data_IF_809262236619
#
_entry.id   IF_809262236619
#
_cell.length_a   1.000
_cell.length_b   1.000
_cell.length_c   1.000
_cell.angle_alpha   90.00
_cell.angle_beta   90.00
_cell.angle_gamma   90.00
#
_symmetry.space_group_name_H-M   'P 1'
#
loop_
_entity.id
_entity.type
_entity.pdbx_description
1 polymer ?
#
# COMPACT_ATOMS: atom_id res chain seq x y z
N UNK A 1 -49.00 -53.36 24.02
CA UNK A 1 -48.07 -53.45 24.67
C UNK A 1 -48.41 -52.40 26.34
N UNK A 2 -48.16 -53.19 27.32
CA UNK A 2 -48.25 -52.57 28.82
C UNK A 2 -47.15 -51.43 28.73
N UNK A 3 -46.89 -50.43 28.45
CA UNK A 3 -45.61 -49.72 28.89
C UNK A 3 -46.11 -49.10 30.54
N UNK A 4 -45.93 -50.03 31.44
CA UNK A 4 -45.69 -49.86 32.90
C UNK A 4 -44.52 -48.61 33.38
N UNK A 5 -44.87 -47.39 33.19
CA UNK A 5 -44.06 -46.44 33.78
C UNK A 5 -43.37 -47.15 34.98
N UNK A 6 -41.67 -47.14 35.15
CA UNK A 6 -41.23 -47.85 36.10
C UNK A 6 -41.37 -47.22 37.21
N UNK A 7 -40.96 -48.02 38.46
CA UNK A 7 -40.93 -47.24 39.90
C UNK A 7 -39.96 -46.26 39.57
N UNK A 8 -40.79 -44.82 40.81
CA UNK A 8 -39.76 -44.00 41.32
C UNK A 8 -38.50 -44.53 42.10
N UNK A 9 -37.52 -44.41 41.23
CA UNK A 9 -35.93 -44.50 42.24
C UNK A 9 -35.39 -43.24 43.55
N UNK A 10 -34.63 -43.14 44.55
CA UNK A 10 -34.29 -42.60 45.37
C UNK A 10 -32.97 -42.38 44.98
N UNK A 11 -32.73 -41.58 44.53
CA UNK A 11 -31.13 -40.86 44.05
C UNK A 11 -30.73 -39.91 45.40
N UNK A 12 -29.62 -40.24 45.85
CA UNK A 12 -28.83 -39.23 46.88
C UNK A 12 -28.48 -37.81 45.68
N UNK A 13 -28.55 -36.58 46.25
CA UNK A 13 -28.15 -35.76 45.58
C UNK A 13 -27.43 -34.58 46.83
N UNK A 14 -25.80 -34.16 46.24
CA UNK A 14 -25.64 -33.65 47.04
C UNK A 14 -26.36 -32.34 47.55
N UNK A 15 -25.88 -31.96 48.51
CA UNK A 15 -26.40 -30.51 49.14
C UNK A 15 -26.86 -29.43 48.50
N UNK A 16 -26.02 -29.17 47.91
CA UNK A 16 -25.93 -27.82 46.58
C UNK A 16 -27.01 -27.84 45.61
N UNK A 17 -27.10 -29.47 45.01
CA UNK A 17 -28.06 -29.61 44.19
C UNK A 17 -29.21 -29.61 43.91
N UNK A 18 -29.84 -29.90 45.29
CA UNK A 18 -31.21 -30.39 45.96
C UNK A 18 -32.06 -28.98 45.38
N UNK A 19 -32.00 -27.59 45.52
CA UNK A 19 -32.80 -26.57 44.89
C UNK A 19 -33.17 -26.93 43.31
N UNK A 20 -31.77 -27.03 42.60
CA UNK A 20 -32.24 -27.40 41.05
C UNK A 20 -32.94 -28.67 40.70
N UNK A 21 -32.31 -29.83 41.26
CA UNK A 21 -33.02 -31.13 41.22
C UNK A 21 -34.58 -30.68 41.40
N UNK A 22 -34.50 -30.15 42.17
CA UNK A 22 -36.35 -29.82 43.16
C UNK A 22 -37.31 -28.92 41.65
N UNK A 23 -36.51 -28.03 41.16
CA UNK A 23 -36.78 -27.21 40.29
C UNK A 23 -37.26 -28.29 39.06
N UNK A 24 -36.24 -28.96 38.69
CA UNK A 24 -35.99 -29.98 37.56
C UNK A 24 -37.39 -31.12 37.32
N UNK A 25 -37.27 -31.48 38.82
CA UNK A 25 -38.70 -32.00 38.99
C UNK A 25 -40.09 -31.95 38.69
N UNK A 26 -40.19 -30.39 39.40
CA UNK A 26 -41.10 -29.30 39.17
C UNK A 26 -41.69 -29.09 37.78
N UNK A 27 -40.81 -29.01 36.90
CA UNK A 27 -40.60 -28.74 35.41
C UNK A 27 -41.43 -29.77 34.65
N UNK A 28 -40.81 -31.15 35.37
CA UNK A 28 -40.96 -32.51 34.51
C UNK A 28 -42.54 -32.86 34.94
N UNK A 29 -42.85 -32.94 36.17
CA UNK A 29 -44.14 -32.96 36.37
C UNK A 29 -44.94 -31.73 36.22
N UNK A 30 -45.30 -30.90 35.22
CA UNK A 30 -45.87 -29.90 34.89
C UNK A 30 -45.76 -29.86 33.57
N UNK A 31 -45.08 -30.73 32.91
CA UNK A 31 -45.21 -31.59 31.41
C UNK A 31 -44.35 -30.67 30.25
N UNK A 32 -43.26 -29.47 31.16
CA UNK A 32 -42.91 -28.47 30.46
C UNK A 32 -41.49 -28.84 29.38
N UNK A 33 -41.39 -30.05 30.45
CA UNK A 33 -39.81 -30.53 30.13
C UNK A 33 -39.34 -30.63 28.30
N UNK A 34 -40.65 -31.22 27.77
CA UNK A 34 -40.50 -30.58 26.11
C UNK A 34 -40.82 -29.28 25.62
N UNK A 35 -41.33 -28.41 25.98
CA UNK A 35 -41.22 -26.54 25.69
C UNK A 35 -39.69 -26.74 26.09
N UNK A 36 -38.85 -26.98 27.08
CA UNK A 36 -37.33 -26.50 27.68
C UNK A 36 -36.62 -27.20 26.58
N UNK A 37 -36.55 -28.77 26.30
CA UNK A 37 -36.01 -29.06 25.25
C UNK A 37 -35.97 -28.62 23.30
N UNK A 38 -37.47 -28.53 23.30
CA UNK A 38 -37.49 -27.65 22.10
C UNK A 38 -36.95 -26.23 21.87
N UNK A 39 -37.08 -25.33 23.16
CA UNK A 39 -36.62 -23.89 23.11
C UNK A 39 -34.93 -23.97 22.78
N UNK A 40 -34.57 -25.01 23.92
CA UNK A 40 -33.02 -25.24 23.44
C UNK A 40 -32.64 -25.33 22.08
N UNK A 41 -33.62 -26.22 21.58
CA UNK A 41 -32.77 -26.83 20.00
C UNK A 41 -33.19 -25.47 19.36
N UNK A 42 -34.21 -24.93 19.17
CA UNK A 42 -34.04 -23.83 18.57
C UNK A 42 -33.34 -22.69 19.09
N UNK A 43 -32.88 -22.22 20.29
CA UNK A 43 -31.76 -21.33 20.38
C UNK A 43 -30.34 -22.01 19.84
N UNK A 44 -30.25 -23.33 19.97
CA UNK A 44 -28.80 -24.06 19.11
C UNK A 44 -28.84 -23.52 18.07
N UNK A 45 -30.15 -23.91 17.39
CA UNK A 45 -30.38 -23.96 15.69
C UNK A 45 -30.28 -22.30 15.33
N UNK A 46 -30.71 -21.18 16.02
CA UNK A 46 -30.02 -19.87 16.02
C UNK A 46 -28.83 -19.62 15.65
N UNK A 47 -28.14 -20.33 16.95
CA UNK A 47 -26.56 -19.84 17.06
C UNK A 47 -26.07 -20.29 15.39
N UNK A 48 -26.03 -21.57 15.17
CA UNK A 48 -25.67 -22.18 14.02
C UNK A 48 -25.86 -22.10 12.63
N UNK A 49 -26.83 -21.21 12.31
CA UNK A 49 -27.64 -20.23 11.76
C UNK A 49 -26.49 -19.27 11.42
N UNK A 50 -26.62 -18.19 12.51
CA UNK A 50 -25.74 -17.44 12.79
C UNK A 50 -24.51 -17.18 12.63
N UNK A 51 -23.73 -18.32 12.90
CA UNK A 51 -22.27 -18.33 12.60
C UNK A 51 -21.90 -18.68 11.78
N UNK A 52 -22.95 -19.76 10.71
CA UNK A 52 -23.14 -19.98 9.76
C UNK A 52 -22.64 -18.89 8.54
N UNK A 53 -24.03 -17.91 8.74
CA UNK A 53 -23.98 -16.69 7.76
C UNK A 53 -22.80 -15.70 8.06
N UNK A 54 -22.62 -15.40 8.86
CA UNK A 54 -21.23 -14.24 9.47
C UNK A 54 -19.76 -15.70 8.64
N UNK A 55 -19.16 -16.35 8.93
CA UNK A 55 -18.25 -17.11 8.55
C UNK A 55 -18.26 -17.47 7.00
N UNK A 56 -19.19 -17.78 6.35
CA UNK A 56 -19.18 -17.91 5.07
C UNK A 56 -19.22 -16.42 4.47
N UNK A 57 -20.06 -14.99 5.08
CA UNK A 57 -19.90 -14.20 4.01
C UNK A 57 -18.82 -13.51 4.16
N UNK A 58 -17.83 -13.72 4.97
CA UNK A 58 -16.95 -12.76 5.54
C UNK A 58 -15.42 -13.93 4.63
N UNK A 59 -15.89 -15.11 4.52
CA UNK A 59 -14.98 -15.89 3.86
C UNK A 59 -14.96 -15.52 2.29
N UNK A 60 -16.29 -15.41 2.06
CA UNK A 60 -16.71 -14.57 0.56
C UNK A 60 -16.05 -13.64 0.63
N UNK A 61 -16.48 -12.94 1.17
CA UNK A 61 -15.89 -11.38 0.72
C UNK A 61 -14.21 -11.24 0.66
N UNK A 62 -13.24 -12.27 1.60
CA UNK A 62 -11.90 -12.04 1.43
C UNK A 62 -11.43 -12.84 0.05
N UNK A 63 -12.84 -14.31 -0.30
CA UNK A 63 -11.93 -14.58 -1.81
C UNK A 63 -12.10 -13.88 -3.11
N UNK A 64 -13.38 -12.91 -2.50
CA UNK A 64 -13.58 -12.09 -3.56
C UNK A 64 -12.35 -10.88 -3.83
N UNK A 65 -12.00 -10.50 -2.83
CA UNK A 65 -10.91 -9.26 -2.86
C UNK A 65 -9.34 -10.22 -3.23
N UNK A 66 -9.05 -11.71 -2.31
CA UNK A 66 -8.21 -11.83 -3.21
C UNK A 66 -8.30 -12.88 -4.77
N UNK A 67 -9.45 -12.19 -5.63
CA UNK A 67 -9.42 -12.68 -6.73
C UNK A 67 -9.10 -11.33 -7.73
N UNK A 68 -9.64 -10.43 -6.98
CA UNK A 68 -9.32 -8.49 -7.24
C UNK A 68 -8.06 -8.79 -7.33
N UNK A 69 -7.24 -8.92 -6.51
CA UNK A 69 -5.69 -8.73 -6.10
C UNK A 69 -4.98 -9.63 -7.50
N UNK A 70 -5.51 -10.75 -7.28
CA UNK A 70 -4.36 -11.59 -8.39
C UNK A 70 -4.85 -10.82 -9.74
N UNK A 71 -6.22 -10.38 -10.06
CA UNK A 71 -6.37 -9.74 -11.62
C UNK A 71 -5.51 -8.01 -11.55
N UNK A 72 -5.26 -7.56 -10.68
CA UNK A 72 -4.49 -6.67 -10.54
C UNK A 72 -2.84 -6.33 -10.21
N UNK A 73 -2.90 -7.79 -9.96
CA UNK A 73 -0.68 -8.00 -9.61
C UNK A 73 -0.68 -8.63 -11.39
N UNK A 74 -1.95 -9.55 -11.75
CA UNK A 74 -1.48 -9.76 -13.61
C UNK A 74 -1.45 -8.35 -14.54
N UNK A 75 -2.18 -7.66 -14.41
CA UNK A 75 -2.53 -6.52 -15.04
C UNK A 75 -1.07 -5.56 -14.38
N UNK A 76 -0.72 -5.63 -13.27
CA UNK A 76 0.73 -5.04 -12.97
C UNK A 76 1.97 -5.62 -13.64
N UNK A 77 2.02 -6.87 -13.81
CA UNK A 77 3.03 -7.16 -14.68
C UNK A 77 3.16 -7.17 -16.07
N UNK A 78 2.09 -7.20 -16.47
CA UNK A 78 1.61 -6.88 -18.02
C UNK A 78 1.98 -5.56 -18.55
N UNK A 79 1.96 -4.34 -17.62
CA UNK A 79 2.26 -3.16 -18.09
C UNK A 79 3.90 -2.38 -17.86
N UNK A 80 4.50 -3.88 -16.66
CA UNK A 80 5.74 -3.86 -15.88
C UNK A 80 6.62 -4.13 -17.47
N UNK A 81 5.87 -5.61 -18.20
CA UNK A 81 6.24 -6.22 -19.30
C UNK A 81 6.67 -4.82 -21.03
N UNK A 82 5.46 -4.49 -20.89
CA UNK A 82 5.40 -3.28 -22.09
C UNK A 82 6.82 -2.82 -21.57
N UNK A 83 6.27 -1.85 -20.44
CA UNK A 83 7.52 -1.01 -20.44
C UNK A 83 8.79 -1.01 -20.69
N UNK A 84 9.04 -2.35 -20.35
CA UNK A 84 10.62 -2.97 -20.04
C UNK A 84 10.37 -3.36 -21.99
N UNK A 85 9.81 -3.35 -22.71
CA UNK A 85 9.71 -3.98 -23.94
C UNK A 85 10.09 -1.98 -24.72
N UNK A 86 9.23 -1.15 -24.08
CA UNK A 86 9.50 0.26 -24.92
C UNK A 86 11.08 0.55 -24.54
N UNK A 87 11.60 0.15 -23.31
CA UNK A 87 12.80 0.80 -22.88
C UNK A 87 13.81 0.14 -23.67
N UNK A 88 13.91 -1.35 -24.10
CA UNK A 88 14.44 -2.02 -24.12
C UNK A 88 14.90 -1.69 -25.96
N UNK A 89 13.79 -1.48 -26.90
CA UNK A 89 13.75 -0.60 -28.36
C UNK A 89 14.32 0.36 -28.02
N UNK A 90 14.18 1.64 -27.08
CA UNK A 90 14.87 2.78 -26.78
C UNK A 90 16.19 2.62 -26.64
N UNK A 91 16.94 2.14 -26.10
CA UNK A 91 17.89 1.18 -25.69
C UNK A 91 18.51 0.69 -27.11
N UNK A 92 17.94 0.10 -28.03
CA UNK A 92 18.58 -0.24 -28.71
C UNK A 92 19.09 0.78 -30.12
N UNK A 93 18.15 1.54 -30.28
CA UNK A 93 18.06 2.95 -30.97
C UNK A 93 19.67 3.90 -30.90
N UNK A 94 19.39 3.90 -29.34
CA UNK A 94 20.46 4.77 -28.93
C UNK A 94 21.85 3.70 -29.24
N UNK A 95 21.70 2.43 -28.74
CA UNK A 95 23.42 1.71 -29.68
C UNK A 95 23.41 2.20 -31.32
N UNK A 96 22.50 2.04 -31.44
CA UNK A 96 22.55 2.25 -33.35
C UNK A 96 23.06 3.26 -33.46
N UNK A 97 23.00 4.23 -32.84
CA UNK A 97 22.83 5.90 -33.39
C UNK A 97 24.45 6.29 -33.04
N UNK A 98 24.48 5.35 -31.82
CA UNK A 98 26.39 5.77 -30.83
C UNK A 98 26.97 4.57 -32.39
N UNK A 99 26.61 3.70 -32.55
CA UNK A 99 27.70 3.02 -33.00
C UNK A 99 27.52 3.53 -34.60
N UNK A 100 26.47 4.27 -35.47
CA UNK A 100 26.13 4.94 -36.61
C UNK A 100 27.32 6.04 -36.00
N UNK A 101 27.42 7.23 -35.08
CA UNK A 101 27.90 7.63 -35.05
C UNK A 101 29.84 7.90 -34.47
N UNK A 102 29.85 6.51 -34.51
CA UNK A 102 31.58 6.03 -34.03
C UNK A 102 31.60 5.51 -35.48
N UNK A 103 31.37 4.80 -36.32
CA UNK A 103 31.74 5.01 -37.50
C UNK A 103 31.76 5.72 -38.61
N UNK A 104 31.01 6.56 -38.10
CA UNK A 104 31.03 8.42 -39.12
C UNK A 104 32.58 8.83 -39.31
N UNK A 105 32.75 8.97 -37.52
CA UNK A 105 33.96 9.56 -36.63
C UNK A 105 34.95 8.75 -37.54
N UNK A 106 35.56 7.37 -37.33
CA UNK A 106 36.16 6.45 -37.64
C UNK A 106 36.46 6.60 -39.26
N UNK A 107 35.09 6.84 -40.32
CA UNK A 107 35.58 6.57 -41.04
C UNK A 107 35.81 8.25 -42.14
N UNK A 108 36.21 8.97 -41.04
CA UNK A 108 36.34 10.65 -41.15
C UNK A 108 35.31 11.19 -42.24
N UNK A 109 34.38 10.90 -42.32
CA UNK A 109 33.29 11.30 -42.99
C UNK A 109 32.72 12.47 -42.60
N UNK A 110 33.36 13.35 -41.14
CA UNK A 110 32.72 14.51 -40.69
C UNK A 110 33.98 15.08 -40.31
N UNK A 111 35.19 14.83 -40.59
CA UNK A 111 36.23 15.36 -40.93
C UNK A 111 36.59 16.04 -42.22
N UNK A 112 35.99 17.08 -41.90
CA UNK A 112 35.69 18.09 -43.52
C UNK A 112 37.31 19.56 -42.78
N UNK A 113 38.56 18.88 -43.17
CA UNK A 113 39.59 19.92 -43.76
C UNK A 113 40.34 20.59 -42.35
N UNK A 114 41.58 20.24 -42.21
CA UNK A 114 42.86 21.00 -42.12
C UNK A 114 43.28 21.18 -40.78
N UNK A 115 44.46 20.68 -40.36
CA UNK A 115 45.48 20.89 -38.96
C UNK A 115 45.30 22.05 -38.47
N UNK A 116 44.68 21.52 -36.88
CA UNK A 116 45.94 21.85 -35.83
C UNK A 116 44.81 21.65 -34.55
N UNK A 117 45.79 20.72 -33.94
CA UNK A 117 45.35 20.16 -32.49
C UNK A 117 45.11 21.36 -31.74
N UNK A 118 43.79 21.91 -31.63
CA UNK A 118 43.04 22.68 -30.34
C UNK A 118 42.71 21.93 -29.78
N UNK A 119 43.01 21.53 -27.71
CA UNK A 119 42.25 20.63 -27.39
C UNK A 119 41.12 21.63 -26.90
N UNK A 120 39.68 21.37 -27.36
CA UNK A 120 38.77 22.42 -27.11
C UNK A 120 37.86 21.23 -26.27
N UNK A 121 38.20 21.28 -25.17
CA UNK A 121 37.46 21.02 -24.02
C UNK A 121 35.90 20.83 -24.43
N UNK A 122 35.18 20.41 -25.04
CA UNK A 122 33.54 20.50 -25.63
C UNK A 122 33.09 20.51 -23.74
N UNK A 123 32.67 22.04 -24.07
CA UNK A 123 31.75 22.77 -23.34
C UNK A 123 30.25 22.49 -23.96
N UNK A 124 29.70 21.31 -23.14
CA UNK A 124 28.45 20.96 -23.66
C UNK A 124 27.17 22.15 -22.85
N UNK A 125 27.35 22.85 -23.87
CA UNK A 125 26.20 24.41 -23.76
C UNK A 125 25.02 23.21 -23.16
N UNK A 126 24.42 22.55 -22.65
CA UNK A 126 23.33 22.55 -21.58
C UNK A 126 22.55 23.72 -21.65
N UNK A 127 21.77 23.84 -22.06
CA UNK A 127 20.49 25.09 -22.17
C UNK A 127 20.21 25.12 -20.88
N UNK A 128 19.92 26.32 -19.50
CA UNK A 128 19.90 26.06 -18.49
C UNK A 128 18.53 25.28 -18.45
N UNK A 129 18.45 24.32 -17.79
CA UNK A 129 16.78 24.00 -18.18
C UNK A 129 16.40 24.93 -16.52
N UNK A 130 15.07 25.92 -16.70
CA UNK A 130 14.55 26.75 -15.96
C UNK A 130 13.46 25.65 -14.87
N UNK A 131 14.12 25.59 -13.87
CA UNK A 131 13.58 24.80 -12.48
C UNK A 131 12.42 25.54 -12.15
N UNK A 132 11.23 25.39 -12.13
CA UNK A 132 9.64 25.17 -12.20
C UNK A 132 9.03 25.22 -10.51
N UNK A 133 8.92 24.21 -10.34
CA UNK A 133 8.72 23.85 -9.28
C UNK A 133 8.93 22.17 -8.39
N UNK A 134 8.83 21.75 -7.58
CA UNK A 134 9.14 20.25 -7.37
C UNK A 134 8.42 20.40 -5.88
N UNK A 135 7.37 18.72 -6.06
CA UNK A 135 7.05 18.70 -4.96
C UNK A 135 8.08 17.90 -3.89
N UNK A 136 7.41 17.81 -2.38
CA UNK A 136 7.78 17.76 -1.78
C UNK A 136 9.16 16.03 -1.54
N UNK A 137 8.91 15.17 -2.14
CA UNK A 137 9.54 14.02 -2.67
C UNK A 137 10.68 14.44 -3.50
N UNK A 138 10.52 15.02 -4.32
CA UNK A 138 11.69 15.57 -5.54
C UNK A 138 12.64 16.58 -4.95
N UNK A 139 12.31 17.47 -4.67
CA UNK A 139 13.17 18.13 -3.49
C UNK A 139 13.72 17.71 -2.62
N UNK A 140 13.39 16.94 -1.60
CA UNK A 140 13.91 16.16 -0.56
C UNK A 140 15.07 15.25 -1.10
N UNK A 141 14.85 14.57 -2.41
CA UNK A 141 15.84 13.90 -3.05
C UNK A 141 17.00 15.03 -3.55
N UNK A 142 16.58 16.14 -4.31
CA UNK A 142 17.44 16.60 -4.81
C UNK A 142 18.63 17.61 -3.31
N UNK A 143 18.16 17.73 -2.58
CA UNK A 143 18.74 18.23 -1.44
C UNK A 143 19.16 17.44 -0.11
N UNK A 144 18.81 16.17 -0.54
CA UNK A 144 19.85 15.05 0.06
C UNK A 144 19.13 14.75 1.27
N UNK A 145 17.86 15.13 1.48
CA UNK A 145 17.28 14.26 2.86
C UNK A 145 16.05 13.62 2.53
N UNK A 146 15.13 13.42 3.71
CA UNK A 146 14.11 12.56 3.08
C UNK A 146 12.85 13.80 3.58
N UNK A 147 11.68 13.22 2.84
CA UNK A 147 10.88 13.92 2.58
C UNK A 147 10.13 14.28 4.42
N UNK A 148 10.11 13.37 5.18
CA UNK A 148 9.48 13.83 6.30
C UNK A 148 10.62 14.76 7.08
N UNK A 149 11.62 14.83 6.93
CA UNK A 149 13.18 15.95 7.08
C UNK A 149 13.03 16.88 6.82
N UNK A 150 12.54 16.93 5.48
CA UNK A 150 12.34 18.52 5.05
C UNK A 150 10.97 18.76 5.56
N UNK A 151 10.10 18.58 5.36
CA UNK A 151 8.80 18.46 6.47
C UNK A 151 8.80 18.93 7.61
N UNK A 152 9.95 18.55 8.79
CA UNK A 152 9.98 18.91 10.14
C UNK A 152 10.83 20.24 9.79
N UNK A 153 12.17 20.28 8.80
CA UNK A 153 12.66 21.73 8.69
C UNK A 153 12.22 22.89 8.57
N UNK A 154 10.89 22.70 7.69
CA UNK A 154 10.17 23.51 7.39
C UNK A 154 9.08 24.48 8.25
N UNK A 155 8.77 23.52 9.23
CA UNK A 155 7.60 23.60 9.96
C UNK A 155 8.61 24.25 11.29
N UNK A 156 9.92 24.12 11.66
CA UNK A 156 10.62 24.08 12.77
C UNK A 156 11.77 25.62 12.40
N UNK A 157 11.47 25.98 11.11
CA UNK A 157 11.96 27.29 11.25
C UNK A 157 11.33 28.22 10.62
N UNK A 158 11.24 29.35 10.75
CA UNK A 158 11.11 30.37 9.74
C UNK A 158 11.09 30.00 8.74
N UNK A 159 10.33 30.89 7.50
CA UNK A 159 10.65 31.12 6.11
C UNK A 159 11.63 31.06 5.55
N UNK A 160 12.58 32.70 5.88
CA UNK A 160 13.46 33.12 5.48
C UNK A 160 14.86 32.27 6.00
N UNK A 161 14.89 31.20 7.33
CA UNK A 161 15.76 30.52 7.37
C UNK A 161 15.86 29.29 6.94
N UNK A 162 14.31 28.60 6.73
CA UNK A 162 14.14 27.20 5.52
C UNK A 162 14.94 27.75 4.06
N UNK A 163 14.42 29.60 3.42
CA UNK A 163 14.90 29.59 2.26
C UNK A 163 16.62 29.60 2.31
N UNK A 164 17.21 29.99 3.31
CA UNK A 164 18.50 29.80 3.58
C UNK A 164 19.30 28.26 3.65
N UNK A 165 18.59 27.67 4.85
CA UNK A 165 18.77 26.32 5.42
C UNK A 165 18.99 25.33 3.73
N UNK A 166 17.81 25.65 2.79
CA UNK A 166 17.80 24.65 1.30
C UNK A 166 18.61 25.17 0.31
N UNK A 167 19.18 26.57 0.71
CA UNK A 167 20.43 26.87 -0.21
C UNK A 167 21.48 26.47 -0.46
N UNK A 168 21.59 26.08 0.78
CA UNK A 168 22.83 25.70 0.74
C UNK A 168 23.14 24.18 1.21
N UNK A 169 21.96 23.53 0.85
CA UNK A 169 22.31 22.18 0.48
C UNK A 169 21.85 21.96 -1.02
N UNK A 170 21.55 23.14 -1.95
CA UNK A 170 20.85 22.22 -3.24
C UNK A 170 22.26 22.97 -4.08
N UNK A 171 22.59 22.13 -4.96
CA UNK A 171 23.66 22.12 -5.92
C UNK A 171 23.72 23.01 -6.64
N UNK A 172 22.74 23.70 -6.93
CA UNK A 172 22.84 24.79 -7.85
C UNK A 172 22.36 26.13 -7.06
N UNK A 173 22.54 25.97 -5.89
CA UNK A 173 22.20 27.34 -4.64
C UNK A 173 20.83 27.66 -4.86
N UNK A 174 19.78 27.10 -4.74
CA UNK A 174 18.77 28.05 -4.93
C UNK A 174 18.32 27.62 -4.09
N UNK A 175 17.33 28.65 -2.77
CA UNK A 175 16.67 28.81 -1.94
C UNK A 175 15.09 28.05 -2.65
N UNK A 176 14.64 27.53 -1.31
CA UNK A 176 13.48 26.99 -2.08
C UNK A 176 12.57 27.56 -1.00
N UNK A 177 10.99 28.01 -1.22
CA UNK A 177 10.24 28.73 -0.90
C UNK A 177 8.61 27.36 -0.84
N UNK A 178 8.16 27.07 0.26
CA UNK A 178 6.81 26.07 0.29
C UNK A 178 5.50 27.33 0.27
N UNK A 179 4.57 26.67 -0.54
CA UNK A 179 3.63 27.21 -1.30
C UNK A 179 2.18 26.74 -0.83
N UNK A 180 1.75 27.09 0.19
CA UNK A 180 0.18 26.26 0.85
C UNK A 180 -0.57 26.32 -0.06
N UNK A 181 -0.85 26.80 -1.26
CA UNK A 181 -2.06 26.74 -1.87
C UNK A 181 -2.00 25.62 -2.71
N UNK A 182 -0.86 25.19 -3.15
CA UNK A 182 -0.59 24.28 -4.08
C UNK A 182 0.18 22.91 -3.59
N UNK A 183 1.02 23.01 -2.39
CA UNK A 183 1.58 21.83 -1.53
C UNK A 183 2.92 21.91 -2.48
N UNK A 184 3.51 23.30 -3.53
CA UNK A 184 4.89 23.02 -4.16
C UNK A 184 5.90 23.27 -3.26
N UNK A 185 7.11 23.37 -3.87
CA UNK A 185 8.28 24.18 -3.72
C UNK A 185 8.76 25.26 -4.75
N UNK A 186 9.09 26.33 -4.55
CA UNK A 186 9.07 27.34 -5.48
C UNK A 186 10.65 27.35 -5.45
N UNK A 187 11.46 27.44 -6.46
CA UNK A 187 12.74 28.23 -6.06
C UNK A 187 12.66 29.56 -5.99
N UNK A 188 13.29 30.30 -5.17
CA UNK A 188 13.38 31.93 -4.75
C UNK A 188 15.00 32.53 -5.26
N UNK A 189 15.24 32.68 -6.47
CA UNK A 189 15.89 33.86 -6.85
C UNK A 189 16.37 34.78 -6.50
N UNK A 190 17.65 35.38 -5.93
CA UNK A 190 17.68 36.57 -5.16
C UNK A 190 18.16 37.23 -6.82
#
# INVERSE_FOLDING_TARGET
MNNKTPPSEMIRVPTVLIPVVRHLAKIHRDGHTTALLQGLQELIAQFDSSVKLEATSELQQVEEKLGELETHLCQQDQQVATKLEVFGKQLEKIERAIASLAAGIASGRYSGGNSRQRYSGYQYQQQPVEIKSFAPENLAQRLGVTQQSLITERETKSEQEFISWSRNRDPSSLGWKFQVSDGLYYPVKQ
#
